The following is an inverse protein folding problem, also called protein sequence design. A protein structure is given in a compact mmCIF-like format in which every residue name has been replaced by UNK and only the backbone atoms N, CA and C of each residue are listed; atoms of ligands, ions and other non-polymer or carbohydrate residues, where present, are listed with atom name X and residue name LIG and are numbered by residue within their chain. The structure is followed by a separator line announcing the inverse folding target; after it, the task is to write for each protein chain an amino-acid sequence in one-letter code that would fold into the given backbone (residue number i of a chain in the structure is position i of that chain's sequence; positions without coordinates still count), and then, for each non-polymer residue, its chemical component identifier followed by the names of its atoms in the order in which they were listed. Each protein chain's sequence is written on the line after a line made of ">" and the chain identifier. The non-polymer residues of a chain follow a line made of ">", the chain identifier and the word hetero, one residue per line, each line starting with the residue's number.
data_IF_624476932086
#
_entry.id   IF_624476932086
#
_cell.length_a   1.000
_cell.length_b   1.000
_cell.length_c   1.000
_cell.angle_alpha   90.00
_cell.angle_beta   90.00
_cell.angle_gamma   90.00
#
_symmetry.space_group_name_H-M   'P 1'
#
loop_
_entity.id
_entity.type
_entity.pdbx_description
1 polymer ?
#
# COMPACT_ATOMS: atom_id res chain seq x y z
N UNK A 1 -59.68 -14.06 32.49
CA UNK A 1 -60.39 -12.76 32.03
C UNK A 1 -59.64 -11.94 32.79
N UNK A 2 -58.48 -10.60 32.14
CA UNK A 2 -58.27 -10.77 30.47
C UNK A 2 -56.56 -10.13 30.83
N UNK A 3 -55.70 -10.67 29.25
CA UNK A 3 -54.60 -10.13 29.13
C UNK A 3 -54.82 -8.38 29.02
N UNK A 4 -53.64 -7.88 29.80
CA UNK A 4 -53.30 -6.53 29.07
C UNK A 4 -52.27 -6.31 28.45
N UNK A 5 -52.00 -5.96 26.90
CA UNK A 5 -50.66 -6.36 26.43
C UNK A 5 -50.17 -4.43 26.35
N UNK A 6 -49.04 -4.86 25.97
CA UNK A 6 -47.67 -3.64 25.83
C UNK A 6 -48.06 -2.35 25.44
N UNK A 7 -47.12 -1.03 25.32
CA UNK A 7 -47.31 -0.37 24.45
C UNK A 7 -45.83 0.23 24.61
N UNK A 8 -45.15 -0.97 24.40
CA UNK A 8 -43.72 -0.22 23.75
C UNK A 8 -43.29 0.77 22.52
N UNK A 9 -43.05 1.84 22.72
CA UNK A 9 -43.28 2.59 21.02
C UNK A 9 -42.42 2.69 20.60
N UNK A 10 -41.88 1.60 19.29
CA UNK A 10 -40.35 1.39 18.60
C UNK A 10 -40.56 3.06 17.76
N UNK A 11 -39.79 3.98 18.51
CA UNK A 11 -39.30 4.96 17.75
C UNK A 11 -38.73 4.49 16.41
N UNK A 12 -39.30 4.70 15.19
CA UNK A 12 -38.67 4.97 14.16
C UNK A 12 -37.36 5.24 13.90
N UNK A 13 -36.14 4.25 13.22
CA UNK A 13 -34.57 4.77 13.21
C UNK A 13 -34.85 5.78 12.39
N UNK A 14 -33.95 6.50 12.95
CA UNK A 14 -34.00 8.23 12.75
C UNK A 14 -32.84 7.54 10.81
N UNK A 15 -33.70 8.97 10.12
CA UNK A 15 -33.19 8.71 8.99
C UNK A 15 -31.26 8.56 9.09
N UNK A 16 -30.80 9.15 10.11
CA UNK A 16 -29.26 8.97 9.47
C UNK A 16 -28.82 7.84 10.32
N UNK A 17 -29.61 6.75 11.55
CA UNK A 17 -29.11 5.72 11.58
C UNK A 17 -29.40 4.54 10.81
N UNK A 18 -30.75 4.93 9.78
CA UNK A 18 -30.51 3.77 8.64
C UNK A 18 -29.73 4.11 7.15
N UNK A 19 -29.15 5.30 7.47
CA UNK A 19 -28.51 5.91 6.15
C UNK A 19 -26.94 5.10 7.15
N UNK A 20 -26.43 5.28 8.09
CA UNK A 20 -25.56 4.48 9.09
C UNK A 20 -25.48 3.16 8.58
N UNK A 21 -26.87 2.62 9.21
CA UNK A 21 -27.00 0.57 8.61
C UNK A 21 -26.64 0.34 7.15
N UNK A 22 -27.19 1.00 6.26
CA UNK A 22 -26.66 1.21 4.80
C UNK A 22 -25.46 1.43 4.64
N UNK A 23 -24.41 2.26 5.31
CA UNK A 23 -23.20 2.24 4.73
C UNK A 23 -22.61 0.95 5.48
N UNK A 24 -23.10 0.85 6.99
CA UNK A 24 -22.60 -0.39 7.51
C UNK A 24 -22.46 -1.41 6.61
N UNK A 25 -24.05 -1.96 5.98
CA UNK A 25 -24.06 -3.12 5.42
C UNK A 25 -23.26 -3.02 4.17
N UNK A 26 -23.44 -1.83 2.85
CA UNK A 26 -22.66 -1.76 1.97
C UNK A 26 -20.99 -1.71 2.31
N UNK A 27 -21.03 -1.07 3.26
CA UNK A 27 -19.40 -1.47 3.27
C UNK A 27 -18.49 -3.06 3.82
N UNK A 28 -19.68 -3.88 4.33
CA UNK A 28 -19.23 -4.94 4.92
C UNK A 28 -19.80 -6.03 3.39
N UNK A 29 -20.64 -5.88 2.85
CA UNK A 29 -20.38 -6.23 1.40
C UNK A 29 -19.53 -5.97 0.86
N UNK A 30 -19.19 -4.76 0.17
CA UNK A 30 -18.01 -4.36 -0.48
C UNK A 30 -16.56 -5.49 0.12
N UNK A 31 -16.22 -5.29 1.66
CA UNK A 31 -15.07 -5.81 2.29
C UNK A 31 -15.47 -7.54 2.23
N UNK A 32 -16.53 -7.79 2.31
CA UNK A 32 -16.83 -9.59 2.83
C UNK A 32 -16.74 -10.08 1.28
N UNK A 33 -17.72 -9.62 0.36
CA UNK A 33 -18.47 -10.44 -0.71
C UNK A 33 -17.32 -10.21 -1.90
N UNK A 34 -16.82 -8.88 -2.39
CA UNK A 34 -15.51 -9.40 -3.48
C UNK A 34 -14.20 -8.70 -2.95
N UNK A 35 -13.64 -9.06 -1.74
CA UNK A 35 -12.03 -8.83 -0.82
C UNK A 35 -11.46 -8.74 -2.09
N UNK A 36 -11.03 -9.63 -3.00
CA UNK A 36 -10.36 -9.51 -4.50
C UNK A 36 -10.43 -8.01 -5.08
N UNK A 37 -11.34 -8.41 -5.40
CA UNK A 37 -11.49 -6.36 -6.87
C UNK A 37 -11.56 -5.47 -5.85
N UNK A 38 -11.83 -5.30 -4.74
CA UNK A 38 -11.97 -4.00 -4.29
C UNK A 38 -10.28 -3.66 -3.90
N UNK A 39 -10.13 -4.93 -3.18
CA UNK A 39 -8.13 -4.55 -3.44
C UNK A 39 -7.33 -4.25 -4.44
N UNK A 40 -8.31 -4.80 -5.41
CA UNK A 40 -7.08 -4.59 -6.44
C UNK A 40 -7.70 -2.90 -7.04
N UNK A 41 -8.73 -2.47 -7.29
CA UNK A 41 -9.28 -0.86 -7.24
C UNK A 41 -8.32 0.17 -6.28
N UNK A 42 -8.70 -0.60 -4.90
CA UNK A 42 -8.05 0.32 -3.80
C UNK A 42 -6.78 0.97 -3.73
N UNK A 43 -5.94 -0.48 -4.49
CA UNK A 43 -4.48 -0.69 -4.36
C UNK A 43 -4.07 0.27 -5.99
N UNK A 44 -4.71 0.07 -6.89
CA UNK A 44 -4.71 0.70 -8.44
C UNK A 44 -5.03 2.55 -7.96
N UNK A 45 -5.80 2.55 -7.48
CA UNK A 45 -5.89 3.86 -6.91
C UNK A 45 -4.96 5.01 -6.16
N UNK A 46 -4.70 4.13 -5.15
CA UNK A 46 -3.24 4.71 -4.34
C UNK A 46 -2.06 4.91 -5.04
N UNK A 47 -1.68 3.83 -5.54
CA UNK A 47 -0.35 4.05 -6.43
C UNK A 47 -0.43 4.88 -7.81
N UNK A 48 -1.16 5.19 -8.14
CA UNK A 48 -1.90 6.32 -9.13
C UNK A 48 -1.59 7.61 -8.79
N UNK A 49 -2.80 7.45 -7.34
CA UNK A 49 -2.04 8.75 -6.81
C UNK A 49 -1.21 8.99 -6.11
N UNK A 50 -0.46 8.10 -5.68
CA UNK A 50 0.97 8.15 -5.33
C UNK A 50 2.03 8.43 -6.70
N UNK A 51 1.66 8.14 -7.81
CA UNK A 51 3.37 8.77 -8.35
C UNK A 51 2.19 9.89 -8.60
N UNK A 52 1.04 10.48 -9.21
CA UNK A 52 0.68 11.66 -9.41
C UNK A 52 1.20 12.94 -8.64
N UNK A 53 1.01 12.51 -6.63
CA UNK A 53 1.50 13.52 -6.00
C UNK A 53 3.12 13.26 -6.11
N UNK A 54 3.56 12.09 -6.01
CA UNK A 54 5.55 12.36 -6.38
C UNK A 54 5.85 13.12 -7.82
N UNK A 55 5.03 13.12 -8.41
CA UNK A 55 5.86 13.44 -9.78
C UNK A 55 5.48 14.90 -9.48
N UNK A 56 3.89 15.72 -8.96
CA UNK A 56 4.35 17.10 -8.38
C UNK A 56 5.03 17.69 -7.33
N UNK A 57 5.27 16.83 -6.89
CA UNK A 57 6.02 17.05 -5.76
C UNK A 57 7.49 16.93 -6.05
N UNK A 58 7.83 16.64 -6.66
CA UNK A 58 9.16 16.42 -7.69
C UNK A 58 9.53 17.29 -8.58
N UNK A 59 8.73 17.27 -9.17
CA UNK A 59 8.61 18.73 -10.54
C UNK A 59 7.82 19.97 -10.64
N UNK A 60 7.36 20.37 -9.00
CA UNK A 60 6.26 21.02 -9.77
C UNK A 60 7.09 22.64 -9.64
N UNK A 61 8.35 22.80 -10.11
CA UNK A 61 8.89 24.07 -10.32
C UNK A 61 9.21 24.26 -11.85
N UNK A 62 9.40 25.60 -12.08
CA UNK A 62 9.18 24.91 -13.48
C UNK A 62 10.42 24.79 -14.54
N UNK A 63 10.91 23.99 -15.03
CA UNK A 63 11.98 23.22 -15.97
C UNK A 63 12.05 22.03 -15.40
N UNK A 64 11.21 21.48 -14.70
CA UNK A 64 10.99 19.58 -14.63
C UNK A 64 9.46 19.21 -14.82
N UNK A 65 10.01 17.94 -15.10
CA UNK A 65 8.81 17.07 -16.23
C UNK A 65 7.76 16.88 -15.78
N UNK A 66 6.70 16.07 -17.03
CA UNK A 66 5.27 16.34 -16.55
C UNK A 66 5.16 15.38 -15.52
N UNK A 67 3.83 16.12 -14.78
CA UNK A 67 3.14 15.31 -13.67
C UNK A 67 2.85 14.50 -13.87
N UNK A 68 2.01 14.43 -14.85
CA UNK A 68 1.07 13.08 -15.59
C UNK A 68 2.35 12.51 -16.81
N UNK A 69 2.82 11.45 -16.10
CA UNK A 69 3.73 10.50 -17.25
C UNK A 69 3.13 8.73 -17.55
N UNK A 70 4.13 8.45 -18.63
CA UNK A 70 3.83 7.01 -18.73
C UNK A 70 4.22 6.04 -17.31
N UNK A 71 4.46 6.43 -16.82
CA UNK A 71 4.59 5.30 -14.85
C UNK A 71 3.47 5.56 -14.42
N UNK A 72 2.31 6.67 -14.61
CA UNK A 72 1.00 6.41 -13.67
C UNK A 72 0.46 5.55 -14.40
N UNK A 73 -0.06 4.97 -15.43
CA UNK A 73 -0.86 3.45 -15.91
C UNK A 73 -0.11 2.28 -15.56
N UNK A 74 1.26 2.62 -15.37
CA UNK A 74 2.39 1.22 -14.84
C UNK A 74 1.85 1.10 -13.51
N UNK A 75 1.60 2.26 -12.60
CA UNK A 75 1.73 2.22 -11.26
C UNK A 75 0.19 1.42 -10.60
N UNK A 76 -0.70 2.00 -11.62
CA UNK A 76 -2.32 1.49 -11.32
C UNK A 76 -2.18 0.07 -12.08
N UNK A 77 -1.49 -0.58 -13.04
CA UNK A 77 -1.24 -1.93 -13.15
C UNK A 77 -0.53 -2.64 -11.86
N UNK A 78 0.43 -2.21 -11.85
CA UNK A 78 1.06 -2.96 -10.76
C UNK A 78 0.36 -3.15 -9.65
N UNK A 79 -0.37 -2.10 -9.16
CA UNK A 79 -1.44 -2.15 -7.58
C UNK A 79 -2.67 -2.92 -8.19
N UNK A 80 -2.77 -2.82 -8.99
CA UNK A 80 -4.33 -3.87 -9.31
C UNK A 80 -4.21 -5.01 -9.69
N UNK A 81 -2.85 -5.33 -10.66
CA UNK A 81 -2.60 -6.87 -11.24
C UNK A 81 -1.42 -7.49 -10.71
N UNK A 82 -0.82 -6.78 -9.90
CA UNK A 82 0.30 -7.65 -9.23
C UNK A 82 0.36 -7.57 -7.73
N UNK A 83 0.18 -5.82 -6.91
CA UNK A 83 0.64 -5.70 -5.61
C UNK A 83 -0.32 -6.76 -4.70
N UNK A 84 -1.76 -6.41 -4.95
CA UNK A 84 -3.26 -6.45 -4.58
C UNK A 84 -3.65 -8.35 -4.77
N UNK A 85 -3.45 -8.71 -5.72
CA UNK A 85 -3.26 -10.25 -5.92
C UNK A 85 -2.12 -11.27 -5.48
N UNK A 86 -1.24 -10.62 -5.28
CA UNK A 86 0.00 -11.25 -4.28
C UNK A 86 -0.19 -11.41 -3.04
N UNK A 87 -0.85 -9.75 -2.29
CA UNK A 87 -0.62 -10.02 -0.93
C UNK A 87 -1.83 -10.60 -0.47
N UNK A 88 -2.94 -10.20 -1.35
CA UNK A 88 -4.37 -10.94 -0.80
C UNK A 88 -4.15 -12.94 -1.03
N UNK A 89 -3.07 -13.79 -2.08
CA UNK A 89 -3.00 -14.67 -1.95
C UNK A 89 -2.04 -15.25 -0.59
N UNK A 90 -0.71 -14.40 -0.78
CA UNK A 90 -0.26 -14.68 0.54
C UNK A 90 -0.86 -14.53 2.06
N UNK A 91 -1.73 -13.53 2.18
CA UNK A 91 -2.65 -13.39 3.34
C UNK A 91 -3.10 -14.49 3.64
N UNK A 92 -4.46 -14.75 2.74
CA UNK A 92 -5.12 -15.84 2.64
C UNK A 92 -4.88 -17.73 2.86
N UNK A 93 -3.46 -17.79 1.60
CA UNK A 93 -2.48 -18.40 2.17
C UNK A 93 -2.01 -18.83 3.92
N UNK A 94 -1.36 -18.13 4.32
CA UNK A 94 -1.08 -17.61 5.61
C UNK A 94 -2.28 -17.98 6.82
N UNK A 95 -3.16 -17.29 6.13
CA UNK A 95 -4.63 -17.38 7.21
C UNK A 95 -5.06 -19.26 7.03
N UNK A 96 -5.17 -19.91 5.89
CA UNK A 96 -5.76 -21.16 5.63
C UNK A 96 -5.11 -22.13 6.59
N UNK A 97 -3.84 -21.78 6.68
CA UNK A 97 -2.33 -22.62 7.07
C UNK A 97 -3.11 -22.37 9.02
N UNK A 98 -3.27 -21.91 9.36
CA UNK A 98 -3.74 -20.91 10.87
C UNK A 98 -4.99 -20.87 10.72
N UNK A 99 -5.52 -21.84 10.46
CA UNK A 99 -7.33 -21.82 10.66
C UNK A 99 -7.56 -23.02 11.87
N UNK A 100 -8.22 -22.87 12.79
CA UNK A 100 -8.44 -23.04 14.06
C UNK A 100 -6.96 -23.16 15.02
N UNK A 101 -6.51 -22.08 15.06
CA UNK A 101 -5.72 -22.12 15.71
C UNK A 101 -5.18 -20.43 16.05
N UNK A 102 -5.98 -20.75 17.94
CA UNK A 102 -6.20 -19.54 18.20
C UNK A 102 -5.71 -18.85 19.33
N UNK A 103 -4.58 -19.73 20.00
CA UNK A 103 -3.16 -19.66 21.39
C UNK A 103 -2.41 -18.74 20.90
N UNK A 104 -1.95 -17.66 21.65
CA UNK A 104 -1.02 -16.55 21.35
C UNK A 104 0.31 -17.30 20.73
N UNK A 105 0.97 -18.38 20.91
CA UNK A 105 2.26 -18.63 20.16
C UNK A 105 1.74 -18.85 19.14
N UNK A 106 0.19 -19.46 18.47
CA UNK A 106 -0.05 -19.31 16.99
C UNK A 106 -0.01 -18.32 16.11
N UNK A 107 -0.64 -17.13 16.94
CA UNK A 107 -0.32 -15.66 16.42
C UNK A 107 0.55 -15.09 16.58
N UNK A 108 1.73 -15.61 17.11
CA UNK A 108 2.98 -14.91 17.13
C UNK A 108 3.59 -15.97 16.18
N UNK A 109 3.74 -17.10 15.78
CA UNK A 109 4.30 -17.75 14.82
C UNK A 109 3.75 -17.53 13.14
N UNK A 110 2.64 -17.17 13.46
CA UNK A 110 1.70 -16.62 11.83
C UNK A 110 2.62 -15.35 11.52
N UNK A 111 2.52 -14.51 12.81
CA UNK A 111 3.22 -13.37 12.85
C UNK A 111 4.78 -13.06 12.18
N UNK A 112 5.36 -13.68 12.33
CA UNK A 112 6.80 -13.92 12.23
C UNK A 112 6.89 -14.98 10.74
N UNK A 113 6.08 -15.40 9.85
CA UNK A 113 6.09 -16.31 9.14
C UNK A 113 5.83 -15.05 8.01
N UNK A 114 4.61 -14.45 8.00
CA UNK A 114 4.32 -12.95 7.38
C UNK A 114 5.46 -12.27 7.57
N UNK A 115 6.59 -11.99 8.91
CA UNK A 115 7.33 -11.03 8.43
C UNK A 115 9.11 -11.74 7.82
N UNK A 116 8.86 -12.48 8.36
CA UNK A 116 10.17 -12.99 7.66
C UNK A 116 9.90 -14.48 6.30
N UNK A 117 8.79 -14.68 6.02
CA UNK A 117 8.95 -15.41 4.70
C UNK A 117 8.33 -14.12 3.25
N UNK A 118 6.92 -13.47 3.71
CA UNK A 118 6.20 -12.95 3.14
C UNK A 118 6.43 -11.40 2.62
N UNK A 119 6.87 -10.85 3.50
CA UNK A 119 7.29 -9.71 3.50
C UNK A 119 8.34 -9.43 2.52
N UNK A 120 9.62 -10.19 2.63
CA UNK A 120 10.71 -10.30 1.86
C UNK A 120 10.43 -10.28 0.33
N UNK A 121 9.94 -11.42 0.40
CA UNK A 121 8.68 -11.88 -1.39
C UNK A 121 8.37 -10.23 -1.66
N UNK A 122 6.86 -10.25 -1.23
CA UNK A 122 6.53 -9.04 -1.70
C UNK A 122 7.41 -7.71 -2.08
N UNK A 123 8.40 -7.34 -0.95
CA UNK A 123 9.41 -6.58 -1.17
C UNK A 123 10.19 -6.34 -2.29
N UNK A 124 10.61 -8.03 -2.48
CA UNK A 124 11.19 -8.19 -3.51
C UNK A 124 10.54 -7.75 -4.71
N UNK A 125 9.23 -8.80 -5.17
CA UNK A 125 8.67 -8.15 -6.17
C UNK A 125 8.62 -6.62 -6.21
N UNK A 126 7.88 -6.03 -5.22
CA UNK A 126 8.07 -4.28 -5.56
C UNK A 126 9.31 -3.66 -6.31
N UNK A 127 10.52 -4.18 -5.42
CA UNK A 127 11.76 -3.42 -6.04
C UNK A 127 12.04 -3.86 -8.13
N UNK A 128 11.54 -5.11 -8.12
CA UNK A 128 11.57 -5.63 -9.51
C UNK A 128 10.97 -4.91 -10.23
N UNK A 129 9.72 -4.78 -9.85
CA UNK A 129 8.67 -3.87 -10.87
C UNK A 129 9.04 -2.75 -10.74
N UNK A 130 9.33 -2.07 -9.49
CA UNK A 130 9.71 0.01 -9.29
C UNK A 130 11.19 0.10 -10.82
N UNK A 131 12.08 -1.27 -10.76
CA UNK A 131 13.75 -1.28 -12.15
C UNK A 131 12.61 -1.19 -12.69
N UNK A 132 12.01 -1.90 -13.04
CA UNK A 132 11.48 -2.25 -14.87
C UNK A 132 10.38 -1.11 -15.22
N UNK A 133 9.43 -0.30 -13.98
CA UNK A 133 8.63 0.74 -14.22
C UNK A 133 10.14 2.46 -14.61
N UNK A 134 11.17 2.00 -13.91
CA UNK A 134 12.00 3.06 -13.86
C UNK A 134 12.73 2.86 -15.54
N UNK A 135 12.58 1.67 -16.10
CA UNK A 135 13.38 1.61 -17.23
C UNK A 135 14.95 0.80 -17.26
N UNK A 136 14.20 -0.16 -16.17
CA UNK A 136 15.06 -1.41 -16.78
C UNK A 136 14.89 -2.52 -17.71
N UNK A 137 15.93 -2.35 -18.13
CA UNK A 137 15.88 -3.38 -19.63
C UNK A 137 16.32 -4.76 -19.49
N UNK A 138 17.29 -5.14 -18.41
CA UNK A 138 17.68 -6.07 -18.22
C UNK A 138 17.48 -6.99 -16.86
N UNK A 139 17.87 -8.44 -16.90
CA UNK A 139 17.43 -9.11 -15.64
C UNK A 139 18.45 -8.75 -14.89
N UNK A 140 19.75 -8.36 -14.98
CA UNK A 140 21.01 -8.28 -14.27
C UNK A 140 20.41 -6.82 -13.84
N UNK A 141 20.29 -5.87 -14.48
CA UNK A 141 19.63 -4.58 -13.53
C UNK A 141 18.65 -4.67 -12.58
N UNK A 142 17.52 -5.62 -12.78
CA UNK A 142 16.90 -6.39 -11.74
C UNK A 142 17.20 -6.43 -11.02
N UNK A 143 18.07 -7.32 -10.88
CA UNK A 143 18.32 -8.45 -9.85
C UNK A 143 19.53 -7.73 -9.07
N UNK A 144 20.56 -6.71 -9.85
CA UNK A 144 20.76 -5.54 -8.73
C UNK A 144 20.40 -4.27 -7.94
N UNK A 145 19.40 -4.33 -8.35
CA UNK A 145 18.30 -2.97 -7.93
C UNK A 145 17.47 -4.33 -6.50
N UNK A 146 17.50 -5.39 -6.60
CA UNK A 146 16.45 -6.32 -5.43
C UNK A 146 17.84 -6.78 -4.88
N UNK A 147 19.06 -7.10 -4.75
CA UNK A 147 20.10 -7.17 -4.44
C UNK A 147 20.67 -5.89 -3.20
N UNK A 148 20.52 -5.46 -4.25
CA UNK A 148 21.15 -3.90 -3.19
C UNK A 148 20.28 -3.22 -2.66
N UNK A 149 18.88 -3.15 -2.84
CA UNK A 149 17.49 -2.09 -1.74
C UNK A 149 16.77 -3.26 -0.87
N UNK A 150 16.99 -4.45 -1.04
CA UNK A 150 16.02 -5.11 -0.51
C UNK A 150 16.22 -5.39 1.12
N UNK A 151 17.36 -5.40 1.08
CA UNK A 151 17.81 -5.16 3.11
C UNK A 151 17.76 -4.47 3.46
N UNK A 152 17.87 -2.73 2.71
CA UNK A 152 18.03 -1.42 3.41
C UNK A 152 16.24 -1.77 3.41
N UNK A 153 15.47 -1.93 2.49
CA UNK A 153 13.87 -1.80 2.90
C UNK A 153 13.45 -2.76 3.66
N UNK A 154 14.12 -3.42 3.95
CA UNK A 154 13.27 -4.75 5.00
C UNK A 154 13.99 -4.32 6.30
N UNK A 155 15.25 -3.50 6.47
CA UNK A 155 15.49 -2.91 7.89
C UNK A 155 14.23 -1.77 8.16
N UNK A 156 14.01 -1.12 7.19
CA UNK A 156 13.03 0.09 7.32
C UNK A 156 11.30 -0.73 7.62
N UNK A 157 11.15 -1.56 7.01
CA UNK A 157 10.03 -2.15 6.77
C UNK A 157 9.57 -3.02 8.61
N UNK A 158 10.67 -3.62 9.18
CA UNK A 158 10.60 -4.08 10.45
C UNK A 158 10.35 -3.12 11.33
N UNK A 159 11.34 -1.44 10.95
CA UNK A 159 11.06 -0.72 11.99
C UNK A 159 9.45 -0.53 12.04
N UNK A 160 8.84 0.26 11.06
CA UNK A 160 8.08 0.84 11.00
C UNK A 160 7.21 0.49 11.08
N UNK A 161 6.64 -1.01 10.55
CA UNK A 161 5.55 -1.68 10.29
C UNK A 161 4.83 -2.09 11.78
N UNK A 162 5.60 -2.34 12.77
CA UNK A 162 4.96 -2.96 14.29
C UNK A 162 4.81 -1.32 14.66
N UNK A 163 5.07 -0.33 14.88
CA UNK A 163 4.43 0.84 15.00
C UNK A 163 3.62 1.29 14.61
N UNK A 164 3.31 0.94 12.87
CA UNK A 164 2.12 1.65 12.33
C UNK A 164 0.65 0.37 13.02
N UNK A 165 1.09 -0.81 12.81
CA UNK A 165 -0.15 -1.54 13.14
C UNK A 165 -0.10 -1.68 14.83
N UNK A 166 0.73 -1.42 15.66
CA UNK A 166 0.26 -0.49 17.37
C UNK A 166 -0.60 0.76 17.07
N UNK A 167 -0.61 1.42 16.48
CA UNK A 167 -1.18 2.97 16.13
C UNK A 167 -2.87 2.46 15.60
N UNK A 168 -2.48 1.73 14.46
CA UNK A 168 -4.28 1.31 13.89
C UNK A 168 -4.39 0.57 14.83
N UNK A 169 -3.88 -0.62 15.74
CA UNK A 169 -5.00 -1.63 16.97
C UNK A 169 -5.54 -0.57 18.00
N UNK A 170 -4.46 0.00 17.87
CA UNK A 170 -4.94 0.84 19.56
C UNK A 170 -5.82 2.22 19.45
N UNK A 171 -5.59 2.93 18.07
CA UNK A 171 -6.02 4.31 18.18
C UNK A 171 -7.02 4.29 17.06
N UNK A 172 -7.14 3.72 16.04
CA UNK A 172 -8.09 3.63 15.10
C UNK A 172 -9.17 2.51 15.34
N UNK A 173 -10.47 3.06 15.40
CA UNK A 173 -11.68 2.18 15.38
C UNK A 173 -11.43 1.04 14.48
N UNK A 174 -11.86 -0.36 14.29
CA UNK A 174 -12.01 -1.45 13.77
C UNK A 174 -12.31 -1.07 12.07
N UNK A 175 -13.57 -0.31 12.08
CA UNK A 175 -14.19 0.46 10.98
C UNK A 175 -13.06 0.77 10.00
N UNK A 176 -12.54 1.68 10.29
CA UNK A 176 -11.53 2.91 9.86
C UNK A 176 -10.22 2.19 9.49
N UNK A 177 -9.60 1.02 9.97
CA UNK A 177 -8.12 0.74 9.95
C UNK A 177 -7.89 0.08 8.82
N UNK A 178 -9.00 -0.12 7.66
CA UNK A 178 -8.02 -0.17 6.02
C UNK A 178 -7.89 0.98 5.47
N UNK A 179 -8.69 2.46 6.18
CA UNK A 179 -8.54 3.50 5.62
C UNK A 179 -7.77 4.25 6.01
N UNK A 180 -6.99 4.10 7.07
CA UNK A 180 -6.03 4.23 7.87
C UNK A 180 -4.38 4.00 7.55
N UNK A 181 -4.87 2.50 7.03
CA UNK A 181 -3.68 1.99 6.33
C UNK A 181 -3.45 1.99 4.84
N UNK A 182 -4.21 2.28 4.28
CA UNK A 182 -3.89 3.34 2.72
C UNK A 182 -3.89 4.15 2.66
N UNK A 183 -4.16 5.56 3.72
CA UNK A 183 -3.54 6.54 3.74
C UNK A 183 -2.08 7.05 4.43
N UNK A 184 -1.98 6.29 4.97
CA UNK A 184 -0.56 6.03 5.73
C UNK A 184 0.34 5.13 4.20
N UNK A 185 -0.13 4.45 3.38
CA UNK A 185 0.61 3.88 2.86
C UNK A 185 0.75 4.70 1.40
N UNK A 186 -0.17 6.04 1.12
CA UNK A 186 0.08 6.66 0.08
C UNK A 186 0.88 7.61 0.83
N UNK A 187 0.75 8.38 1.84
CA UNK A 187 1.65 8.66 2.59
C UNK A 187 3.24 8.83 2.19
N UNK A 188 3.31 7.57 2.40
CA UNK A 188 5.00 7.14 3.04
C UNK A 188 5.38 6.60 1.35
N UNK A 189 4.36 6.26 0.50
CA UNK A 189 4.82 5.89 -1.02
C UNK A 189 4.76 7.38 -1.42
N UNK A 190 4.53 8.27 -1.10
CA UNK A 190 4.37 9.61 -2.16
C UNK A 190 6.03 10.14 -1.64
N UNK A 191 5.93 10.28 -0.03
CA UNK A 191 7.19 10.68 0.27
C UNK A 191 8.65 9.38 -0.30
N UNK A 192 8.19 8.22 -0.24
CA UNK A 192 9.63 7.55 -0.86
C UNK A 192 10.04 7.50 -2.32
N UNK A 193 8.68 7.93 -3.48
CA UNK A 193 8.80 7.91 -4.58
C UNK A 193 9.49 9.41 -4.84
N UNK A 194 9.25 10.46 -4.35
CA UNK A 194 9.37 11.62 -4.39
C UNK A 194 11.03 11.60 -3.54
N UNK A 195 11.45 11.57 -3.65
CA UNK A 195 12.70 10.83 -2.53
C UNK A 195 13.53 10.63 -3.93
N UNK A 196 13.07 9.27 -4.15
CA UNK A 196 14.22 8.71 -5.05
C UNK A 196 13.79 9.14 -6.81
N UNK A 197 12.64 10.08 -7.04
CA UNK A 197 12.42 11.05 -8.39
C UNK A 197 13.45 12.18 -8.01
N UNK A 198 13.76 13.49 -6.92
CA UNK A 198 14.54 13.91 -6.51
C UNK A 198 15.80 13.77 -6.83
N UNK A 199 16.75 12.26 -6.06
CA UNK A 199 17.82 12.08 -6.74
C UNK A 199 17.89 11.76 -7.70
N UNK A 200 17.38 11.49 -8.39
CA UNK A 200 17.86 10.99 -9.96
C UNK A 200 17.99 12.06 -10.48
N UNK A 201 16.93 13.00 -10.58
CA UNK A 201 17.11 14.21 -11.07
C UNK A 201 18.45 15.17 -10.50
N UNK A 202 19.30 15.37 -9.33
CA UNK A 202 19.90 15.14 -8.77
C UNK A 202 21.10 15.16 -9.44
N UNK A 203 21.29 13.65 -9.64
CA UNK A 203 22.18 12.66 -10.29
C UNK A 203 22.70 12.55 -11.92
N UNK A 204 21.16 12.96 -12.20
CA UNK A 204 21.54 13.63 -14.09
C UNK A 204 21.87 15.34 -14.12
N UNK A 205 22.06 15.81 -13.27
CA UNK A 205 22.38 17.18 -13.21
C UNK A 205 23.99 17.45 -13.18
N UNK A 206 24.07 16.22 -11.80
CA UNK A 206 25.50 16.26 -12.08
C UNK A 206 26.75 15.71 -12.92
N UNK A 207 25.89 14.91 -13.94
CA UNK A 207 26.42 14.07 -14.70
C UNK A 207 26.66 14.99 -16.09
N UNK A 208 25.56 15.81 -15.92
CA UNK A 208 25.23 16.73 -17.26
C UNK A 208 26.59 18.00 -16.56
N UNK A 209 26.93 18.34 -16.04
CA UNK A 209 27.62 19.38 -14.91
C UNK A 209 28.70 18.81 -15.29
N UNK A 210 29.45 17.49 -14.73
CA UNK A 210 30.58 16.99 -14.94
C UNK A 210 31.30 16.62 -16.88
N UNK A 211 29.76 16.50 -17.44
CA UNK A 211 30.34 16.18 -19.02
C UNK A 211 30.58 17.45 -19.53
N UNK A 212 30.24 19.05 -19.28
CA UNK A 212 30.33 20.52 -19.04
C UNK A 212 31.63 21.28 -18.98
N UNK A 213 32.06 20.06 -17.74
CA UNK A 213 33.48 20.77 -17.08
C UNK A 213 34.74 20.01 -18.66
N UNK A 214 35.16 21.42 -18.89
CA UNK A 214 36.59 20.83 -19.50
C UNK A 214 36.97 19.77 -18.80
N UNK A 215 37.69 18.43 -19.68
CA UNK A 215 38.59 17.88 -18.89
C UNK A 215 40.19 18.77 -19.00
N UNK A 216 40.01 19.43 -18.25
CA UNK A 216 41.48 20.61 -17.27
C UNK A 216 42.82 19.63 -18.14
N UNK A 217 43.70 19.90 -18.92
CA UNK A 217 44.74 19.17 -19.39
C UNK A 217 45.82 18.40 -18.48
#
# INVERSE_FOLDING_TARGET
>A
MSAQTANSTMAAPSTLAKNDAVLRHGLKELLVLRPLRTKMMTSASILTLTELLSSYLAYGRPGYGPVVTSRVPKMAFYGGFISAPLSHFFLTTLQKMFQGRTGRGAKLLQALLMYSLVLPIQNAVYLASMAVISGANTVEQVRTVVRTKLLPMMKVTWAVSPVVTAVAENVVPPLYRPLFMSLFSLCIGTFFNTMAKKQRVAAARKAEELEKSPKDE
#
